data_IF_112843524826
#
_entry.id   IF_112843524826
#
_cell.length_a   1.000
_cell.length_b   1.000
_cell.length_c   1.000
_cell.angle_alpha   90.00
_cell.angle_beta   90.00
_cell.angle_gamma   90.00
#
_symmetry.space_group_name_H-M   'P 1'
#
loop_
_entity.id
_entity.type
_entity.pdbx_description
1 polymer ?
#
# COMPACT_ATOMS: atom_id res chain seq x y z
N UNK A 1 26.00 -7.21 8.01
CA UNK A 1 26.09 -7.12 6.51
C UNK A 1 24.47 -6.08 6.24
N UNK A 2 24.28 -5.03 6.13
CA UNK A 2 23.13 -4.76 5.86
C UNK A 2 23.02 -4.22 4.31
N UNK A 3 21.79 -4.67 3.79
CA UNK A 3 21.47 -3.99 2.49
C UNK A 3 21.35 -3.27 1.55
N UNK A 4 21.83 -3.95 0.97
CA UNK A 4 22.30 -3.62 -0.75
C UNK A 4 20.77 -3.85 -1.50
N UNK A 5 19.63 -4.72 -0.98
CA UNK A 5 18.33 -4.70 -1.54
C UNK A 5 17.73 -3.63 -0.98
N UNK A 6 17.77 -3.43 0.07
CA UNK A 6 16.74 -2.07 0.94
C UNK A 6 17.17 -0.85 0.16
N UNK A 7 18.59 -0.57 -0.06
CA UNK A 7 18.81 0.92 -0.57
C UNK A 7 18.69 0.71 -1.47
N UNK A 8 19.00 -0.42 -2.84
CA UNK A 8 17.80 0.02 -4.07
C UNK A 8 16.52 0.41 -4.08
N UNK A 9 15.87 -0.22 -2.63
CA UNK A 9 14.19 -0.44 -3.20
C UNK A 9 14.00 1.09 -2.62
N UNK A 10 14.70 2.07 -1.57
CA UNK A 10 14.84 3.25 -1.07
C UNK A 10 15.04 4.65 -2.00
N UNK A 11 16.34 4.33 -2.99
CA UNK A 11 16.53 4.98 -4.15
C UNK A 11 15.66 5.25 -5.25
N UNK A 12 14.69 3.74 -5.27
CA UNK A 12 13.61 3.79 -6.07
C UNK A 12 12.62 4.08 -5.96
N UNK A 13 12.53 4.31 -4.73
CA UNK A 13 10.92 5.19 -4.22
C UNK A 13 11.03 5.97 -3.37
N UNK A 14 12.32 6.87 -3.37
CA UNK A 14 12.68 8.37 -2.61
C UNK A 14 11.85 8.11 -1.15
N UNK A 15 11.89 7.02 -0.44
CA UNK A 15 10.97 6.45 0.63
C UNK A 15 11.77 8.12 1.70
N UNK A 16 11.15 8.55 2.47
CA UNK A 16 12.10 9.41 3.03
C UNK A 16 12.04 8.91 4.80
N UNK A 17 11.56 7.84 4.97
CA UNK A 17 11.50 6.96 6.10
C UNK A 17 11.74 5.39 6.52
N UNK A 18 12.77 5.02 7.00
CA UNK A 18 13.00 3.35 7.17
C UNK A 18 11.65 2.99 7.40
N UNK A 19 10.51 3.07 8.68
CA UNK A 19 9.57 2.86 8.98
C UNK A 19 8.66 2.47 8.24
N UNK A 20 8.59 3.37 7.13
CA UNK A 20 7.21 3.08 6.30
C UNK A 20 7.32 2.44 5.14
N UNK A 21 8.67 2.40 4.60
CA UNK A 21 9.01 0.68 3.79
C UNK A 21 9.02 -0.38 4.65
N UNK A 22 9.02 -0.90 5.68
CA UNK A 22 8.01 -1.67 6.66
C UNK A 22 6.85 -2.16 6.85
N UNK A 23 5.79 -1.17 6.63
CA UNK A 23 4.74 -1.45 6.65
C UNK A 23 4.16 -1.46 5.64
N UNK A 24 4.68 -0.86 4.18
CA UNK A 24 4.60 -1.17 2.78
C UNK A 24 4.69 -2.19 2.68
N UNK A 25 5.95 -2.65 2.95
CA UNK A 25 5.94 -4.88 2.99
C UNK A 25 4.81 -5.62 3.26
N UNK A 26 4.60 -5.05 4.92
CA UNK A 26 4.05 -5.80 5.44
C UNK A 26 2.27 -5.81 4.85
N UNK A 27 2.13 -4.66 4.12
CA UNK A 27 0.78 -4.08 3.52
C UNK A 27 0.54 -5.29 2.56
N UNK A 28 1.37 -5.36 1.38
CA UNK A 28 1.64 -6.02 0.52
C UNK A 28 1.96 -7.65 0.37
N UNK A 29 2.38 -8.12 1.44
CA UNK A 29 1.98 -9.49 2.02
C UNK A 29 0.55 -10.00 2.61
N UNK A 30 0.39 -9.00 2.99
CA UNK A 30 -1.13 -9.38 3.89
C UNK A 30 -2.33 -9.42 2.38
N UNK A 31 -1.66 -8.48 1.30
CA UNK A 31 -2.69 -7.98 0.36
C UNK A 31 -2.16 -10.19 -0.55
N UNK A 32 -0.91 -10.30 -0.36
CA UNK A 32 -0.05 -11.74 -1.10
C UNK A 32 -1.33 -12.92 -0.47
N UNK A 33 -1.60 -12.71 0.54
CA UNK A 33 -2.12 -13.27 1.19
C UNK A 33 -3.95 -13.62 1.14
N UNK A 34 -4.09 -12.87 0.63
CA UNK A 34 -6.02 -12.44 0.65
C UNK A 34 -6.21 -13.44 -0.74
N UNK A 35 -7.48 -13.75 -0.72
CA UNK A 35 -8.42 -14.54 -1.74
C UNK A 35 -8.11 -13.52 -3.19
N UNK A 36 -8.21 -14.32 -4.06
CA UNK A 36 -8.69 -13.40 -5.40
C UNK A 36 -10.24 -13.22 -4.94
N UNK A 37 -10.42 -11.91 -5.57
CA UNK A 37 -11.94 -11.33 -5.05
C UNK A 37 -12.33 -10.88 -4.09
N UNK A 38 -11.44 -10.80 -3.47
CA UNK A 38 -11.52 -10.17 -1.63
C UNK A 38 -11.85 -8.37 -2.17
N UNK A 39 -12.57 -7.90 -1.59
CA UNK A 39 -12.50 -6.42 -1.28
C UNK A 39 -12.06 -5.99 -0.10
N UNK A 40 -11.13 -4.67 0.16
CA UNK A 40 -10.68 -4.58 1.18
C UNK A 40 -10.35 -2.47 1.04
N UNK A 41 -10.06 -2.26 1.85
CA UNK A 41 -8.94 -0.36 1.42
C UNK A 41 -7.30 -0.63 2.48
N UNK A 42 -6.47 0.40 1.98
CA UNK A 42 -5.27 0.27 3.11
C UNK A 42 -5.34 0.41 4.30
N UNK A 43 -6.68 1.34 4.79
CA UNK A 43 -7.17 1.88 5.95
C UNK A 43 -7.40 0.68 6.68
N UNK A 44 -7.87 -0.22 6.38
CA UNK A 44 -8.53 -1.08 6.91
C UNK A 44 -7.35 -2.28 7.16
N UNK A 45 -6.18 -2.74 6.19
CA UNK A 45 -5.24 -3.46 6.53
C UNK A 45 -3.99 -2.72 6.76
N UNK A 46 -4.13 -1.30 7.20
CA UNK A 46 -2.99 -0.66 8.61
C UNK A 46 -4.11 -0.55 9.88
N UNK A 47 -5.63 -1.37 9.98
CA UNK A 47 -5.84 -1.38 11.03
C UNK A 47 -5.19 -0.18 12.43
N UNK A 48 -5.86 -0.58 13.38
CA UNK A 48 -5.06 -0.01 14.25
C UNK A 48 -4.19 1.23 14.27
N UNK A 49 -3.15 0.52 13.81
CA UNK A 49 -2.12 1.48 13.24
C UNK A 49 -2.57 3.01 12.54
N UNK A 50 -3.65 2.81 12.16
CA UNK A 50 -3.54 4.26 11.08
C UNK A 50 -3.82 5.67 11.78
N UNK A 51 -3.93 5.37 12.93
CA UNK A 51 -4.03 6.56 13.74
C UNK A 51 -2.40 7.18 14.60
N UNK A 52 -1.59 6.26 14.12
CA UNK A 52 -0.07 7.23 14.38
C UNK A 52 0.48 7.50 12.81
N UNK A 53 -0.67 7.34 11.69
CA UNK A 53 0.02 8.31 11.02
C UNK A 53 -0.48 9.42 10.44
N UNK A 54 0.13 10.70 10.52
CA UNK A 54 -0.35 12.02 9.16
C UNK A 54 -1.06 11.30 8.55
N UNK A 55 -2.44 12.10 7.62
CA UNK A 55 -2.77 12.13 6.36
C UNK A 55 -1.84 11.87 5.28
N UNK A 56 -0.63 12.89 5.54
CA UNK A 56 0.12 12.59 4.30
C UNK A 56 1.22 11.28 4.31
N UNK A 57 1.52 11.24 5.20
CA UNK A 57 1.96 9.23 5.70
C UNK A 57 1.64 8.84 4.82
N UNK A 58 -0.02 8.58 5.30
CA UNK A 58 -0.99 7.62 4.90
C UNK A 58 -1.56 7.70 2.74
N UNK A 59 -0.99 9.00 2.35
CA UNK A 59 -0.85 9.04 1.12
C UNK A 59 0.41 8.41 0.54
N UNK A 60 1.47 8.55 1.17
CA UNK A 60 2.80 8.01 1.10
C UNK A 60 2.88 6.15 1.01
N UNK A 61 2.18 6.07 1.99
CA UNK A 61 2.40 4.45 2.16
C UNK A 61 1.13 3.63 1.20
N UNK A 62 0.27 4.47 0.94
CA UNK A 62 -0.51 3.68 -0.38
C UNK A 62 -0.16 3.87 -1.77
N UNK A 63 0.22 4.93 -2.29
CA UNK A 63 1.21 5.07 -3.37
C UNK A 63 2.37 4.16 -3.47
N UNK A 64 3.26 4.02 -2.40
CA UNK A 64 3.96 2.58 -2.30
C UNK A 64 3.85 1.39 -2.24
N UNK A 65 2.32 0.79 -1.25
CA UNK A 65 2.00 -0.57 -1.62
C UNK A 65 1.10 -0.31 -3.18
N UNK A 66 0.61 0.42 -3.77
CA UNK A 66 0.12 0.88 -5.19
C UNK A 66 1.18 -0.08 -5.97
N UNK A 67 2.69 0.34 -5.70
CA UNK A 67 3.75 0.81 -6.75
C UNK A 67 4.28 -0.71 -6.32
N UNK A 68 4.56 -1.23 -5.41
CA UNK A 68 5.21 -2.56 -4.89
C UNK A 68 3.82 -3.57 -5.27
N UNK A 69 3.17 -3.73 -5.44
CA UNK A 69 1.80 -4.36 -5.71
C UNK A 69 1.83 -4.68 -7.43
N UNK A 70 2.33 -3.77 -7.92
CA UNK A 70 1.86 -3.47 -9.66
C UNK A 70 3.60 -3.97 -10.07
N UNK A 71 4.91 -4.15 -9.53
CA UNK A 71 5.77 -4.93 -9.61
C UNK A 71 6.40 -6.51 -9.25
N UNK A 72 4.86 -6.40 -8.68
CA UNK A 72 5.13 -8.04 -8.08
C UNK A 72 3.62 -8.82 -9.10
N UNK A 73 3.04 -8.04 -10.00
CA UNK A 73 2.29 -8.17 -11.00
C UNK A 73 0.95 -8.59 -9.98
N UNK A 74 0.74 -7.94 -8.98
CA UNK A 74 -0.54 -7.88 -8.10
C UNK A 74 -1.45 -7.22 -8.46
N UNK A 75 -3.00 -6.85 -8.99
CA UNK A 75 -3.61 -6.36 -9.67
C UNK A 75 -4.43 -6.15 -7.87
N UNK A 76 -5.01 -4.83 -8.53
CA UNK A 76 -5.47 -4.48 -7.41
C UNK A 76 -6.95 -3.26 -8.19
N UNK A 77 -8.10 -3.52 -8.07
CA UNK A 77 -8.66 -3.34 -9.25
C UNK A 77 -9.67 -1.75 -8.24
N UNK A 78 -9.56 -0.86 -8.82
CA UNK A 78 -10.25 0.22 -8.08
C UNK A 78 -11.23 0.79 -9.34
N UNK A 79 -11.80 -0.15 -10.39
CA UNK A 79 -12.98 0.67 -11.43
C UNK A 79 -14.08 0.99 -10.99
N UNK A 80 -14.47 0.14 -9.81
CA UNK A 80 -16.16 0.36 -9.00
C UNK A 80 -16.00 1.34 -8.42
N UNK A 81 -14.32 2.15 -8.40
CA UNK A 81 -14.57 3.70 -8.00
C UNK A 81 -14.14 4.93 -8.91
N UNK A 82 -14.07 4.71 -9.82
CA UNK A 82 -12.87 5.14 -10.42
C UNK A 82 -14.17 6.61 -11.25
N UNK A 83 -15.17 6.75 -10.80
CA UNK A 83 -16.06 7.90 -11.44
C UNK A 83 -16.75 8.30 -10.05
N UNK A 84 -16.00 8.82 -9.38
CA UNK A 84 -16.90 9.14 -7.91
C UNK A 84 -15.41 10.08 -7.46
N UNK A 85 -16.30 11.20 -6.79
CA UNK A 85 -14.99 11.62 -5.64
C UNK A 85 -15.12 10.73 -4.45
N UNK A 86 -14.17 9.88 -4.37
CA UNK A 86 -14.14 9.21 -3.47
C UNK A 86 -12.94 9.60 -2.30
N UNK A 87 -13.10 9.88 -1.66
CA UNK A 87 -12.15 10.48 -0.32
C UNK A 87 -10.87 10.79 -0.13
N UNK A 88 -10.28 10.34 0.44
CA UNK A 88 -9.13 9.98 0.65
C UNK A 88 -8.39 8.39 0.36
N UNK A 89 -7.34 8.41 -0.68
CA UNK A 89 -6.80 7.27 -1.09
C UNK A 89 -6.92 6.11 -0.16
N UNK A 90 -5.92 6.31 0.71
CA UNK A 90 -6.31 4.92 1.85
C UNK A 90 -7.52 4.28 2.53
N UNK A 91 -8.20 4.90 1.93
CA UNK A 91 -9.71 4.42 2.09
C UNK A 91 -10.68 4.64 1.28
N UNK A 92 -9.97 3.80 -0.11
CA UNK A 92 -10.61 3.83 -1.43
C UNK A 92 -10.83 2.17 -1.64
N UNK A 93 -11.89 1.46 -1.46
CA UNK A 93 -11.50 0.21 -1.63
C UNK A 93 -11.27 -0.23 -2.85
N UNK A 94 -10.34 -1.57 -2.73
CA UNK A 94 -10.31 -2.01 -4.51
C UNK A 94 -10.31 -3.64 -4.11
N UNK A 95 -10.30 -4.61 -5.15
CA UNK A 95 -10.36 -6.22 -5.49
C UNK A 95 -9.41 -6.44 -5.77
N UNK A 96 -9.04 -7.09 -4.78
CA UNK A 96 -7.53 -7.77 -5.57
C UNK A 96 -7.96 -8.69 -6.37
N UNK A 97 -7.48 -8.77 -7.84
CA UNK A 97 -7.74 -9.95 -9.17
C UNK A 97 -6.30 -10.65 -8.57
#
# INVERSE_FOLDING_TARGET
>A
MENEGYNRIIEKYHIQNYKDLFIADDLVQKIKDMESGTETTIAFLLDDLINDYTTKELFEITNEVIEMCKSENIILDFSKYEVMDVGLPFNVPFIKK
#
